data_IF_436020977753
#
_entry.id   IF_436020977753
#
_cell.length_a   1.000
_cell.length_b   1.000
_cell.length_c   1.000
_cell.angle_alpha   90.00
_cell.angle_beta   90.00
_cell.angle_gamma   90.00
#
_symmetry.space_group_name_H-M   'P 1'
#
loop_
_entity.id
_entity.type
_entity.pdbx_description
1 polymer ?
#
# COMPACT_ATOMS: atom_id res chain seq x y z
N UNK A 1 -16.34 22.14 23.24
CA UNK A 1 -15.02 22.19 24.14
C UNK A 1 -14.01 21.89 23.00
N UNK A 2 -13.18 22.62 23.05
CA UNK A 2 -11.83 22.76 22.25
C UNK A 2 -10.46 21.92 22.80
N UNK A 3 -10.54 20.50 21.66
CA UNK A 3 -9.74 19.21 21.98
C UNK A 3 -8.66 19.46 21.08
N UNK A 4 -7.29 20.00 21.94
CA UNK A 4 -6.37 20.43 21.25
C UNK A 4 -5.44 19.34 20.44
N UNK A 5 -5.28 19.63 19.43
CA UNK A 5 -4.02 18.50 19.06
C UNK A 5 -2.56 18.34 19.53
N UNK A 6 -2.01 17.43 20.24
CA UNK A 6 -0.56 17.09 20.39
C UNK A 6 0.12 16.26 19.16
N UNK A 7 0.24 16.94 18.20
CA UNK A 7 1.89 15.86 17.32
C UNK A 7 2.69 15.89 18.33
N UNK A 8 2.96 14.25 18.26
CA UNK A 8 4.18 13.71 18.93
C UNK A 8 5.08 14.24 18.21
N UNK A 9 6.42 15.21 17.88
CA UNK A 9 7.53 15.38 17.27
C UNK A 9 8.31 14.07 17.29
N UNK A 10 9.16 13.79 15.98
CA UNK A 10 10.43 12.92 15.64
C UNK A 10 11.27 13.61 16.66
N UNK A 11 11.95 13.05 17.44
CA UNK A 11 13.57 13.74 17.91
C UNK A 11 14.30 12.64 17.53
N UNK A 12 15.33 12.71 17.08
CA UNK A 12 17.05 12.13 16.62
C UNK A 12 17.76 11.67 17.69
N UNK A 13 18.57 10.53 17.49
CA UNK A 13 20.30 11.05 17.70
C UNK A 13 20.87 10.82 18.65
N UNK A 14 21.14 10.30 19.78
CA UNK A 14 22.67 10.12 20.36
C UNK A 14 22.42 8.76 21.14
N UNK A 15 23.01 7.64 20.82
CA UNK A 15 24.62 7.52 20.79
C UNK A 15 25.64 7.75 22.28
N UNK A 16 25.48 6.64 23.17
CA UNK A 16 26.81 6.24 23.48
C UNK A 16 26.52 4.83 22.99
N UNK A 17 27.73 4.16 23.37
CA UNK A 17 28.82 3.43 23.13
C UNK A 17 29.87 2.94 23.98
N UNK A 18 29.97 2.00 25.07
CA UNK A 18 31.05 1.59 25.74
C UNK A 18 31.87 0.35 25.34
N UNK A 19 33.34 -0.08 25.16
CA UNK A 19 33.66 -1.37 24.35
C UNK A 19 34.39 -1.72 26.03
N UNK A 20 35.14 -2.39 26.20
CA UNK A 20 35.92 -3.66 25.33
C UNK A 20 35.58 -4.67 26.27
N UNK A 21 35.64 -6.49 26.17
CA UNK A 21 37.43 -7.33 25.14
C UNK A 21 36.72 -7.97 24.31
N UNK A 22 37.56 -8.43 23.25
CA UNK A 22 37.68 -9.74 23.20
C UNK A 22 38.24 -9.83 21.62
N UNK A 23 39.69 -11.00 21.93
CA UNK A 23 41.01 -11.44 21.39
C UNK A 23 41.08 -12.43 20.16
N UNK A 24 41.37 -11.82 19.04
CA UNK A 24 41.61 -13.22 18.19
C UNK A 24 42.03 -12.66 16.84
N UNK A 25 43.26 -13.35 16.17
CA UNK A 25 43.81 -12.53 14.43
C UNK A 25 42.92 -13.55 13.51
N UNK A 26 43.02 -13.24 12.56
CA UNK A 26 44.07 -12.51 11.49
C UNK A 26 43.50 -12.00 10.26
N UNK A 27 44.29 -10.81 9.14
CA UNK A 27 44.16 -10.36 8.05
C UNK A 27 43.30 -10.74 7.19
N UNK A 28 42.48 -9.48 6.93
CA UNK A 28 42.35 -9.29 5.67
C UNK A 28 41.44 -8.33 4.99
N UNK A 29 41.64 -6.84 4.56
CA UNK A 29 40.54 -6.19 4.40
C UNK A 29 39.71 -6.35 2.93
N UNK A 30 38.28 -6.10 2.88
CA UNK A 30 37.92 -5.76 1.91
C UNK A 30 36.72 -5.15 2.16
N UNK A 31 36.62 -3.73 1.42
CA UNK A 31 35.15 -2.81 1.85
C UNK A 31 33.74 -3.41 1.14
N UNK A 32 32.85 -3.38 2.02
CA UNK A 32 31.74 -3.62 0.66
C UNK A 32 30.14 -3.50 2.07
N UNK A 33 29.90 -1.99 2.56
CA UNK A 33 28.02 -1.76 2.30
C UNK A 33 27.26 -2.97 2.42
N UNK A 34 26.83 -3.12 3.89
CA UNK A 34 25.54 -4.21 3.77
C UNK A 34 24.32 -3.56 4.39
N UNK A 35 23.48 -2.67 3.63
CA UNK A 35 22.44 -2.02 4.05
C UNK A 35 21.24 -3.25 3.55
N UNK A 36 21.30 -4.31 4.51
CA UNK A 36 20.11 -4.95 4.24
C UNK A 36 19.07 -5.90 5.54
N UNK A 37 19.90 -5.24 6.58
CA UNK A 37 19.50 -6.40 7.27
C UNK A 37 18.16 -6.13 8.07
N UNK A 38 17.37 -5.01 7.67
CA UNK A 38 16.17 -4.42 9.00
C UNK A 38 15.01 -4.82 8.41
N UNK A 39 14.66 -5.05 7.16
CA UNK A 39 13.69 -5.87 6.01
C UNK A 39 13.10 -7.03 6.69
N UNK A 40 14.39 -8.35 6.62
CA UNK A 40 14.26 -9.85 6.86
C UNK A 40 13.39 -9.85 8.34
N UNK A 41 13.84 -9.06 9.15
CA UNK A 41 13.68 -9.29 10.74
C UNK A 41 12.44 -8.80 11.12
N UNK A 42 11.64 -8.26 10.34
CA UNK A 42 10.37 -7.59 10.34
C UNK A 42 9.42 -8.78 10.19
N UNK A 43 9.44 -9.34 8.86
CA UNK A 43 9.06 -10.29 7.97
C UNK A 43 8.43 -11.20 8.96
N UNK A 44 9.41 -12.02 9.77
CA UNK A 44 8.93 -13.08 10.70
C UNK A 44 7.85 -12.31 11.52
N UNK A 45 7.46 -11.13 12.30
CA UNK A 45 6.70 -10.96 13.25
C UNK A 45 5.11 -10.56 12.66
N UNK A 46 5.30 -10.07 11.38
CA UNK A 46 3.96 -10.25 10.77
C UNK A 46 3.06 -11.92 10.40
N UNK A 47 1.36 -11.37 11.24
CA UNK A 47 0.66 -12.39 11.64
C UNK A 47 0.33 -12.90 10.15
N UNK A 48 -0.25 -14.16 10.24
CA UNK A 48 -0.88 -14.81 9.27
C UNK A 48 -1.73 -14.17 8.62
N UNK A 49 -2.50 -13.91 8.69
CA UNK A 49 -3.79 -13.29 7.91
C UNK A 49 -3.41 -12.23 7.22
N UNK A 50 -1.99 -11.08 7.97
CA UNK A 50 -1.42 -9.43 7.31
C UNK A 50 -1.04 -10.06 6.14
N UNK A 51 0.05 -11.32 6.42
CA UNK A 51 0.85 -12.03 4.89
C UNK A 51 0.18 -12.52 4.06
N UNK A 52 -1.31 -13.13 4.24
CA UNK A 52 -2.37 -13.95 3.06
C UNK A 52 -3.19 -12.50 2.50
N UNK A 53 -3.86 -11.46 3.72
CA UNK A 53 -3.88 -10.64 2.54
C UNK A 53 -3.07 -9.77 1.66
N UNK A 54 -2.17 -9.32 2.63
CA UNK A 54 -1.25 -8.79 1.11
C UNK A 54 -0.81 -9.97 -0.64
N UNK A 55 -1.02 -11.27 -0.22
CA UNK A 55 -0.99 -11.97 -1.32
C UNK A 55 -2.14 -11.47 -2.33
N UNK A 56 -3.13 -11.57 -1.53
CA UNK A 56 -4.48 -11.61 -1.87
C UNK A 56 -4.61 -10.46 -2.79
N UNK A 57 -3.97 -9.20 -2.18
CA UNK A 57 -3.98 -7.88 -2.64
C UNK A 57 -3.20 -7.91 -3.94
N UNK A 58 -2.21 -8.55 -3.95
CA UNK A 58 -1.36 -8.74 -5.17
C UNK A 58 -1.98 -9.55 -6.22
N UNK A 59 -2.88 -10.55 -6.06
CA UNK A 59 -3.36 -11.12 -6.96
C UNK A 59 -4.50 -10.42 -7.53
N UNK A 60 -5.68 -10.07 -7.07
CA UNK A 60 -6.34 -9.24 -7.30
C UNK A 60 -6.21 -7.89 -8.34
N UNK A 61 -4.86 -7.27 -8.03
CA UNK A 61 -4.60 -5.96 -8.52
C UNK A 61 -3.86 -6.86 -10.06
N UNK A 62 -3.26 -7.74 -9.99
CA UNK A 62 -3.27 -8.65 -11.28
C UNK A 62 -4.42 -8.42 -12.41
N UNK A 63 -5.55 -8.48 -11.87
CA UNK A 63 -6.66 -8.77 -13.07
C UNK A 63 -7.67 -8.15 -12.62
N UNK A 64 -8.00 -7.02 -11.86
CA UNK A 64 -9.06 -6.16 -11.82
C UNK A 64 -8.11 -4.93 -10.96
N UNK A 65 -8.51 -3.63 -11.53
CA UNK A 65 -8.09 -2.29 -11.20
C UNK A 65 -8.68 -1.54 -9.95
N UNK A 66 -8.80 -2.42 -8.78
CA UNK A 66 -9.36 -1.78 -7.79
C UNK A 66 -8.72 -0.20 -7.23
N UNK A 67 -9.13 0.43 -6.76
CA UNK A 67 -8.85 1.69 -5.86
C UNK A 67 -8.76 0.73 -4.24
N UNK A 68 -7.76 1.87 -3.49
CA UNK A 68 -8.11 1.36 -2.32
C UNK A 68 -8.83 1.22 -1.16
N UNK A 69 -10.02 1.63 -1.32
CA UNK A 69 -11.22 1.50 -1.01
C UNK A 69 -12.15 -0.01 -1.52
N UNK A 70 -12.10 -0.16 -2.59
CA UNK A 70 -12.64 -1.25 -3.39
C UNK A 70 -11.51 -2.55 -2.83
N UNK A 71 -10.66 -2.31 -2.65
CA UNK A 71 -9.28 -3.37 -2.35
C UNK A 71 -9.31 -3.99 -0.99
N UNK A 72 -9.95 -2.85 -0.34
CA UNK A 72 -9.89 -3.21 1.53
C UNK A 72 -11.08 -3.84 1.53
N UNK A 73 -12.76 -3.63 0.61
CA UNK A 73 -13.78 -3.82 0.87
C UNK A 73 -13.98 -5.33 0.43
N UNK A 74 -12.78 -5.47 -0.88
CA UNK A 74 -13.15 -6.93 -1.43
C UNK A 74 -12.57 -7.80 -0.02
N UNK A 75 -11.49 -7.46 0.20
CA UNK A 75 -10.53 -8.41 1.34
C UNK A 75 -11.73 -8.65 2.43
N UNK A 76 -12.48 -7.62 2.60
CA UNK A 76 -13.10 -7.64 4.12
C UNK A 76 -14.50 -8.55 3.73
N UNK A 77 -14.81 -8.98 2.50
CA UNK A 77 -16.33 -9.20 2.11
C UNK A 77 -16.77 -10.38 2.44
N UNK A 78 -17.84 -10.54 2.93
CA UNK A 78 -18.52 -11.65 3.36
C UNK A 78 -18.59 -12.52 1.94
N UNK A 79 -19.02 -12.21 0.85
CA UNK A 79 -18.52 -13.08 -0.36
C UNK A 79 -17.23 -12.72 -0.88
N UNK A 80 -16.12 -12.81 -0.08
CA UNK A 80 -14.91 -12.50 -0.41
C UNK A 80 -13.88 -13.08 0.43
N UNK A 81 -12.83 -12.87 1.17
CA UNK A 81 -12.05 -13.42 2.37
C UNK A 81 -12.53 -13.97 3.27
N UNK A 82 -13.29 -12.60 3.61
CA UNK A 82 -13.13 -12.39 5.30
C UNK A 82 -12.02 -12.26 6.05
N UNK A 83 -11.37 -11.49 5.43
CA UNK A 83 -9.82 -11.22 6.09
C UNK A 83 -10.50 -10.03 7.13
N UNK A 84 -9.84 -10.11 8.46
CA UNK A 84 -9.50 -9.17 9.70
C UNK A 84 -9.38 -8.02 9.32
N UNK A 85 -10.14 -6.80 9.73
CA UNK A 85 -10.23 -5.38 8.96
C UNK A 85 -8.45 -4.89 9.29
N UNK A 86 -7.44 -5.38 10.31
CA UNK A 86 -6.31 -4.88 10.32
C UNK A 86 -5.75 -5.68 9.25
N UNK A 87 -5.77 -6.78 9.31
CA UNK A 87 -5.18 -7.62 8.02
C UNK A 87 -4.93 -7.02 6.47
N UNK A 88 -6.62 -6.72 6.49
CA UNK A 88 -6.88 -6.08 5.29
C UNK A 88 -6.43 -4.68 4.94
N UNK A 89 -6.22 -3.94 6.17
CA UNK A 89 -5.67 -2.28 6.20
C UNK A 89 -4.20 -2.98 5.61
N UNK A 90 -3.00 -3.63 6.15
CA UNK A 90 -1.83 -3.58 6.21
C UNK A 90 -2.11 -4.29 5.10
N UNK A 91 -2.69 -4.98 4.13
CA UNK A 91 -2.55 -5.46 2.94
C UNK A 91 -2.97 -4.05 1.86
N UNK A 92 -3.74 -3.26 2.25
CA UNK A 92 -3.82 -2.41 1.46
C UNK A 92 -2.56 -1.01 1.35
N UNK A 93 -2.61 -0.96 2.23
CA UNK A 93 -1.00 -0.01 2.72
C UNK A 93 0.27 -0.69 2.57
N UNK A 94 0.82 -1.82 2.00
CA UNK A 94 1.97 -2.79 2.02
C UNK A 94 1.78 -3.19 0.25
N UNK A 95 0.77 -3.15 -0.25
CA UNK A 95 1.04 -3.75 -1.55
C UNK A 95 1.31 -2.65 -2.28
N UNK A 96 2.12 -3.19 -3.64
CA UNK A 96 3.21 -2.06 -4.23
C UNK A 96 2.50 -2.00 -5.37
N UNK A 97 1.51 -1.10 -5.64
CA UNK A 97 0.74 -0.65 -7.15
C UNK A 97 0.79 0.93 -7.37
N UNK A 98 0.37 1.31 -8.31
CA UNK A 98 0.32 2.30 -8.83
C UNK A 98 -1.20 2.50 -8.73
N UNK A 99 -1.48 3.66 -7.53
CA UNK A 99 -3.13 3.42 -7.89
C UNK A 99 -3.46 4.51 -8.75
N UNK A 100 -3.26 5.38 -9.09
CA UNK A 100 -3.51 6.53 -10.54
C UNK A 100 -3.59 5.57 -11.77
N UNK A 101 -2.61 4.39 -12.32
CA UNK A 101 -2.37 3.51 -12.98
C UNK A 101 -3.44 2.67 -12.99
N UNK A 102 -4.47 2.45 -11.80
CA UNK A 102 -5.43 1.44 -11.58
C UNK A 102 -6.52 2.36 -11.84
N UNK A 103 -6.54 3.26 -11.73
CA UNK A 103 -7.78 4.30 -12.13
C UNK A 103 -7.89 4.48 -13.55
N UNK A 104 -6.36 5.09 -13.83
CA UNK A 104 -6.35 4.65 -15.31
C UNK A 104 -7.13 3.47 -16.00
N UNK A 105 -7.03 2.17 -15.74
CA UNK A 105 -7.71 1.12 -16.30
C UNK A 105 -9.05 0.99 -15.94
N UNK A 106 -9.19 1.03 -15.23
CA UNK A 106 -10.60 1.29 -14.68
C UNK A 106 -11.67 2.20 -15.40
N UNK A 107 -11.19 3.55 -16.09
CA UNK A 107 -11.39 4.22 -16.85
C UNK A 107 -11.45 3.62 -18.27
N UNK A 108 -10.88 2.98 -18.79
CA UNK A 108 -10.50 2.29 -19.51
C UNK A 108 -10.92 1.51 -20.20
N UNK A 109 -11.34 0.70 -18.95
CA UNK A 109 -12.76 -0.94 -18.99
C UNK A 109 -13.86 -0.42 -19.10
N UNK A 110 -14.39 1.03 -18.26
CA UNK A 110 -15.36 1.50 -18.16
C UNK A 110 -15.88 1.75 -20.13
N UNK A 111 -14.82 2.66 -20.10
CA UNK A 111 -15.56 3.27 -21.78
C UNK A 111 -15.45 2.46 -22.61
N UNK A 112 -14.38 1.07 -22.33
CA UNK A 112 -14.83 0.15 -23.33
C UNK A 112 -16.09 -0.78 -23.55
N UNK A 113 -16.91 -1.04 -22.55
CA UNK A 113 -17.86 -1.39 -21.96
C UNK A 113 -19.12 -0.97 -22.40
N UNK A 114 -18.87 0.42 -21.73
CA UNK A 114 -20.00 1.34 -21.85
C UNK A 114 -19.13 2.86 -21.93
N UNK A 115 -19.11 3.08 -23.55
CA UNK A 115 -18.81 4.82 -23.74
C UNK A 115 -19.48 5.79 -22.49
N UNK A 116 -18.30 6.90 -22.10
CA UNK A 116 -18.76 7.45 -21.14
C UNK A 116 -18.37 8.68 -21.29
N UNK A 117 -18.67 9.40 -20.68
CA UNK A 117 -18.06 11.06 -20.76
C UNK A 117 -17.19 11.17 -19.13
N UNK A 118 -16.21 12.33 -19.75
CA UNK A 118 -15.12 12.27 -18.70
C UNK A 118 -15.29 12.71 -17.72
N UNK A 119 -16.32 13.49 -17.40
CA UNK A 119 -17.17 14.05 -16.19
C UNK A 119 -17.94 12.32 -15.52
N UNK A 120 -18.49 12.02 -16.69
CA UNK A 120 -19.16 10.61 -16.22
C UNK A 120 -18.14 9.52 -15.67
N UNK A 121 -17.14 9.25 -16.02
CA UNK A 121 -15.88 8.78 -15.74
C UNK A 121 -15.43 9.12 -14.31
N UNK A 122 -15.54 10.53 -14.29
CA UNK A 122 -14.94 10.63 -13.12
C UNK A 122 -15.71 10.67 -11.63
N UNK A 123 -17.31 10.51 -11.91
CA UNK A 123 -18.09 10.87 -11.03
C UNK A 123 -18.33 9.14 -11.08
N UNK A 124 -18.24 7.90 -11.59
CA UNK A 124 -18.17 6.85 -11.33
C UNK A 124 -17.14 6.00 -10.81
N UNK A 125 -15.65 6.90 -10.70
CA UNK A 125 -14.68 6.55 -10.17
C UNK A 125 -14.61 6.79 -8.82
N UNK A 126 -14.78 8.34 -8.26
CA UNK A 126 -15.00 8.45 -7.32
C UNK A 126 -16.86 8.18 -6.20
N UNK A 127 -17.50 7.75 -7.26
CA UNK A 127 -18.69 7.03 -6.27
C UNK A 127 -18.10 6.29 -5.48
N UNK A 128 -18.78 6.51 -4.08
CA UNK A 128 -19.20 5.84 -3.18
C UNK A 128 -19.43 4.12 -3.39
N UNK A 129 -20.24 3.96 -4.15
CA UNK A 129 -20.90 2.64 -4.74
C UNK A 129 -20.21 2.63 -6.32
N UNK A 130 -19.73 3.29 -6.74
CA UNK A 130 -18.69 2.40 -7.45
C UNK A 130 -17.28 2.42 -7.46
N UNK A 131 -16.07 2.42 -7.49
CA UNK A 131 -14.70 1.99 -7.28
C UNK A 131 -14.10 2.93 -6.09
N UNK A 132 -14.58 4.18 -5.89
CA UNK A 132 -14.30 5.18 -4.97
C UNK A 132 -12.83 5.22 -4.74
N UNK A 133 -12.28 5.26 -5.88
CA UNK A 133 -11.07 6.38 -5.99
C UNK A 133 -10.74 7.66 -5.44
N UNK A 134 -9.57 7.83 -5.13
CA UNK A 134 -9.56 9.86 -4.59
C UNK A 134 -9.64 10.64 -5.81
N UNK A 135 -10.47 11.57 -5.43
CA UNK A 135 -10.06 12.68 -6.55
C UNK A 135 -9.15 12.91 -7.59
N UNK A 136 -8.26 12.72 -7.17
CA UNK A 136 -6.52 12.98 -7.58
C UNK A 136 -6.16 11.87 -8.25
N UNK A 137 -6.80 10.35 -8.10
CA UNK A 137 -6.58 9.44 -8.82
C UNK A 137 -7.55 9.38 -10.00
N UNK A 138 -9.21 9.29 -10.00
CA UNK A 138 -10.12 9.56 -10.99
C UNK A 138 -9.65 10.97 -11.94
N UNK A 139 -9.19 12.42 -11.39
CA UNK A 139 -8.75 12.66 -11.95
C UNK A 139 -7.84 12.92 -12.87
N UNK A 140 -6.36 12.07 -12.89
CA UNK A 140 -5.78 11.81 -13.61
C UNK A 140 -6.14 10.57 -14.76
N UNK A 141 -7.02 9.50 -14.29
CA UNK A 141 -6.98 8.56 -15.19
C UNK A 141 -8.27 9.25 -16.68
N UNK A 142 -8.79 10.31 -16.21
CA UNK A 142 -9.68 11.32 -17.06
C UNK A 142 -8.68 12.34 -17.57
N UNK A 143 -7.56 12.97 -17.36
CA UNK A 143 -7.54 13.60 -18.19
C UNK A 143 -6.32 12.86 -19.21
N UNK A 144 -5.67 11.35 -18.52
CA UNK A 144 -4.71 10.21 -19.34
C UNK A 144 -5.64 9.51 -20.13
N UNK A 145 -6.96 9.38 -20.13
CA UNK A 145 -8.09 8.99 -21.33
C UNK A 145 -7.64 9.74 -23.04
N UNK A 146 -7.22 8.82 -23.29
CA UNK A 146 -6.95 9.28 -24.80
C UNK A 146 -8.42 9.40 -25.95
#
# INVERSE_FOLDING_TARGET
>A
MQLKRKSLLYFCSAVIILNIIGCGSDSKTSDKTSTNNVKVEQETKVPREHRNALRSAEVYLKTMPFSKKGLYNQLTSDAGEKYPADAAQYAVDNVKTNWKENALKAAKNYDKIMPMSKQGLYEQLTSTAGDGYTPEEAQYAVDHLN
#
